data_IF_331574139832
#
_entry.id   IF_331574139832
#
_cell.length_a   1.000
_cell.length_b   1.000
_cell.length_c   1.000
_cell.angle_alpha   90.00
_cell.angle_beta   90.00
_cell.angle_gamma   90.00
#
_symmetry.space_group_name_H-M   'P 1'
#
loop_
_entity.id
_entity.type
_entity.pdbx_description
1 polymer ?
#
# COMPACT_ATOMS: atom_id res chain seq x y z
N UNK A 1 7.60 18.99 26.66
CA UNK A 1 6.13 19.19 25.89
C UNK A 1 6.06 17.91 25.73
N UNK A 2 4.91 17.43 25.81
CA UNK A 2 4.34 15.31 25.65
C UNK A 2 3.22 15.54 24.70
N UNK A 3 3.34 14.64 24.07
CA UNK A 3 2.09 14.17 23.20
C UNK A 3 0.76 14.08 23.63
N UNK A 4 -0.36 14.09 23.48
CA UNK A 4 -1.36 13.24 23.97
C UNK A 4 -1.43 11.48 24.28
N UNK A 5 -1.86 10.94 25.41
CA UNK A 5 -1.58 9.70 25.82
C UNK A 5 -2.28 8.73 24.59
N UNK A 6 -3.41 9.26 23.79
CA UNK A 6 -4.06 8.59 22.74
C UNK A 6 -3.24 8.83 21.16
N UNK A 7 -1.98 9.26 21.62
CA UNK A 7 -1.11 10.18 20.09
C UNK A 7 -0.94 8.53 19.23
N UNK A 8 -1.22 8.51 17.97
CA UNK A 8 -0.85 7.29 16.81
C UNK A 8 0.10 7.49 16.34
N UNK A 9 1.31 6.26 16.87
CA UNK A 9 2.35 6.33 15.87
C UNK A 9 2.29 5.44 14.96
N UNK A 10 2.60 5.83 13.57
CA UNK A 10 2.11 5.26 12.44
C UNK A 10 2.79 5.42 11.46
N UNK A 11 3.13 4.32 10.14
CA UNK A 11 3.99 4.72 9.11
C UNK A 11 2.91 4.13 7.84
N UNK A 12 3.53 4.89 6.32
CA UNK A 12 2.65 4.49 5.71
C UNK A 12 3.37 5.09 4.37
N UNK A 13 3.03 4.38 3.18
CA UNK A 13 3.15 4.96 1.89
C UNK A 13 1.96 5.08 0.60
N UNK A 14 2.48 5.26 -0.30
CA UNK A 14 1.63 5.00 -1.52
C UNK A 14 1.33 4.08 -2.31
N UNK A 15 0.61 3.42 -2.76
CA UNK A 15 1.06 2.18 -3.57
C UNK A 15 1.93 1.97 -4.53
N UNK A 16 1.89 3.36 -5.73
CA UNK A 16 3.21 3.79 -6.35
C UNK A 16 4.81 3.45 -6.54
N UNK A 17 4.71 3.95 -4.56
CA UNK A 17 6.07 4.01 -3.94
C UNK A 17 6.30 2.61 -3.61
N UNK A 18 5.25 1.78 -2.74
CA UNK A 18 5.82 0.54 -2.42
C UNK A 18 5.61 -0.27 -2.89
N UNK A 19 4.65 -0.67 -4.06
CA UNK A 19 4.11 -1.57 -5.52
C UNK A 19 4.85 -1.91 -7.09
N UNK A 20 4.81 -0.11 -7.01
CA UNK A 20 5.08 0.26 -8.51
C UNK A 20 3.48 0.71 -9.13
N UNK A 21 4.04 0.97 -10.06
CA UNK A 21 2.65 1.73 -10.95
C UNK A 21 1.70 0.25 -11.49
N UNK A 22 0.45 0.69 -11.21
CA UNK A 22 -0.61 -0.34 -12.01
C UNK A 22 -0.56 -0.34 -13.45
N UNK A 23 -0.55 -0.66 -14.37
CA UNK A 23 -0.74 -0.81 -15.57
C UNK A 23 -1.78 0.31 -15.77
N UNK A 24 -2.54 0.13 -15.36
CA UNK A 24 -4.14 0.71 -15.62
C UNK A 24 -4.27 2.10 -15.41
N UNK A 25 -3.21 1.99 -14.19
CA UNK A 25 -3.19 3.93 -13.48
C UNK A 25 -2.68 4.87 -14.74
N UNK A 26 -3.57 5.96 -14.24
CA UNK A 26 -2.81 7.33 -15.13
C UNK A 26 -1.18 7.69 -14.90
N UNK A 27 -0.43 7.02 -14.13
CA UNK A 27 0.90 7.15 -13.42
C UNK A 27 1.51 6.26 -14.83
N UNK A 28 1.15 5.59 -15.30
CA UNK A 28 1.75 4.54 -16.36
C UNK A 28 1.63 4.71 -17.37
N UNK A 29 1.20 6.00 -18.10
CA UNK A 29 1.15 7.02 -18.76
C UNK A 29 2.36 7.51 -19.22
N UNK A 30 2.55 8.24 -18.18
CA UNK A 30 4.02 8.84 -17.40
C UNK A 30 5.30 8.36 -17.65
N UNK A 31 5.53 6.91 -17.34
CA UNK A 31 6.00 6.03 -17.24
C UNK A 31 6.73 5.46 -18.72
N UNK A 32 5.58 4.77 -19.09
CA UNK A 32 5.72 4.37 -20.92
C UNK A 32 5.87 5.34 -21.51
N UNK A 33 5.51 7.10 -21.72
CA UNK A 33 6.21 8.33 -22.36
C UNK A 33 7.69 9.25 -21.86
N UNK A 34 8.44 8.32 -20.78
CA UNK A 34 9.33 8.59 -20.45
C UNK A 34 9.64 9.30 -19.69
N UNK A 35 8.79 10.09 -19.67
CA UNK A 35 8.33 11.49 -18.68
C UNK A 35 8.75 11.38 -17.28
N UNK A 36 9.00 10.45 -16.66
CA UNK A 36 9.19 9.71 -15.43
C UNK A 36 10.09 8.64 -15.00
N UNK A 37 10.90 8.45 -14.02
CA UNK A 37 11.45 7.22 -13.87
C UNK A 37 10.24 5.98 -13.58
N UNK A 38 10.96 4.77 -14.19
CA UNK A 38 10.15 3.58 -14.37
C UNK A 38 10.32 2.75 -12.35
N UNK A 39 9.06 2.99 -12.13
CA UNK A 39 8.42 2.58 -10.95
C UNK A 39 9.07 1.44 -10.08
N UNK A 40 8.81 0.32 -11.25
CA UNK A 40 9.67 -1.28 -10.89
C UNK A 40 8.89 -1.74 -10.56
N UNK A 41 9.53 -2.96 -9.52
CA UNK A 41 8.66 -3.27 -8.38
C UNK A 41 8.37 -2.04 -6.93
N UNK A 42 8.55 -1.04 -7.24
CA UNK A 42 8.75 -0.37 -5.93
C UNK A 42 9.67 -0.32 -5.05
N UNK A 43 8.95 -0.21 -3.43
CA UNK A 43 10.05 -0.66 -2.61
C UNK A 43 9.66 -2.32 -2.27
N UNK A 44 9.20 -3.28 -3.26
CA UNK A 44 8.93 -4.39 -3.12
C UNK A 44 7.53 -4.78 -2.33
N UNK A 45 6.88 -4.09 -1.97
CA UNK A 45 5.92 -4.34 -0.46
C UNK A 45 4.91 -5.05 -1.00
N UNK A 46 4.67 -5.17 -2.70
CA UNK A 46 3.60 -6.32 -2.92
C UNK A 46 4.49 -7.59 -3.14
N UNK A 47 5.56 -8.04 -2.59
CA UNK A 47 5.96 -9.39 -2.60
C UNK A 47 5.76 -9.74 -0.92
N UNK A 48 6.74 -8.40 -0.23
CA UNK A 48 7.66 -8.81 0.89
C UNK A 48 7.12 -7.90 2.19
N UNK A 49 5.25 -7.71 1.86
CA UNK A 49 4.39 -6.85 2.64
C UNK A 49 4.59 -7.51 4.42
N UNK A 50 4.54 -8.95 4.09
CA UNK A 50 4.72 -9.69 5.37
C UNK A 50 5.68 -9.19 6.54
N UNK A 51 7.10 -9.19 5.83
CA UNK A 51 8.35 -8.47 6.61
C UNK A 51 8.43 -7.55 6.76
N UNK A 52 7.54 -6.42 5.74
CA UNK A 52 7.86 -5.16 6.34
C UNK A 52 7.05 -4.70 7.13
N UNK A 53 5.42 -5.48 7.46
CA UNK A 53 4.86 -5.34 8.48
C UNK A 53 4.95 -5.41 9.93
N UNK A 54 5.85 -6.59 9.74
CA UNK A 54 6.86 -7.48 10.94
C UNK A 54 7.45 -6.21 11.40
N UNK A 55 8.63 -5.54 11.03
CA UNK A 55 9.56 -4.66 11.20
C UNK A 55 8.95 -3.76 11.33
N UNK A 56 7.72 -2.91 10.71
CA UNK A 56 7.20 -1.91 11.19
C UNK A 56 6.49 -2.29 12.77
N UNK A 57 6.20 -3.21 13.05
CA UNK A 57 5.40 -3.26 13.80
C UNK A 57 6.41 -3.63 15.48
N UNK A 58 7.77 -3.99 14.95
CA UNK A 58 9.51 -4.65 15.79
C UNK A 58 9.94 -3.17 15.98
N UNK A 59 10.30 -2.14 15.33
CA UNK A 59 10.11 -0.72 15.69
C UNK A 59 8.87 0.36 16.46
N UNK A 60 8.35 -0.84 17.40
CA UNK A 60 7.31 0.20 18.29
C UNK A 60 6.09 1.13 17.24
N UNK A 61 5.94 0.98 16.11
CA UNK A 61 4.72 1.70 15.31
C UNK A 61 3.45 0.61 15.59
N UNK A 62 1.96 1.38 16.02
CA UNK A 62 1.14 0.89 16.42
C UNK A 62 -0.21 1.13 15.45
N UNK A 63 0.27 1.55 14.45
CA UNK A 63 -0.83 2.11 12.96
C UNK A 63 -0.03 1.75 11.68
N UNK A 64 -0.22 1.34 10.55
CA UNK A 64 -0.20 1.79 9.33
C UNK A 64 -0.84 2.03 8.23
N UNK A 65 -0.55 2.75 7.46
CA UNK A 65 -1.47 3.57 6.39
C UNK A 65 -0.97 2.48 5.27
N UNK A 66 -2.34 2.37 4.27
CA UNK A 66 -2.23 1.23 3.25
C UNK A 66 -3.01 1.36 1.77
N UNK A 67 -2.61 2.11 0.91
CA UNK A 67 -3.03 2.65 0.03
C UNK A 67 -3.51 0.84 -0.58
N UNK A 68 -4.74 1.63 -1.23
CA UNK A 68 -5.63 0.28 -2.04
C UNK A 68 -5.66 0.87 -3.68
N UNK A 69 -4.47 -0.03 -4.50
CA UNK A 69 -4.06 0.78 -5.80
C UNK A 69 -5.66 -0.10 -6.31
N UNK A 70 -6.16 1.47 -6.47
CA UNK A 70 -7.93 1.26 -7.37
C UNK A 70 -7.70 0.73 -8.88
N UNK A 71 -6.29 0.55 -9.64
CA UNK A 71 -6.03 0.81 -11.16
C UNK A 71 -5.46 -0.54 -11.17
N UNK A 72 -5.40 -1.77 -10.10
CA UNK A 72 -5.38 -3.04 -9.83
C UNK A 72 -6.57 -4.02 -9.48
N UNK A 73 -7.34 -2.92 -8.36
CA UNK A 73 -8.87 -3.60 -8.10
C UNK A 73 -9.87 -3.71 -9.22
N UNK A 74 -9.56 -2.89 -9.52
CA UNK A 74 -10.69 -2.08 -10.70
C UNK A 74 -10.35 -1.61 -11.93
N UNK A 75 -9.51 -1.97 -12.73
CA UNK A 75 -8.63 -2.21 -13.86
C UNK A 75 -9.51 -1.56 -15.03
N UNK A 76 -10.54 -1.94 -15.41
CA UNK A 76 -11.75 -1.01 -15.60
C UNK A 76 -13.22 -1.32 -15.12
N UNK A 77 -13.75 -0.18 -15.50
CA UNK A 77 -15.20 0.49 -14.95
C UNK A 77 -15.93 -0.69 -14.63
N UNK A 78 -16.24 -1.31 -13.92
CA UNK A 78 -17.15 -2.70 -13.41
C UNK A 78 -17.13 -3.91 -13.06
N UNK A 79 -15.86 -3.79 -13.68
CA UNK A 79 -14.86 -5.02 -13.31
C UNK A 79 -13.67 -5.39 -12.10
N UNK A 80 -14.20 -5.84 -11.65
CA UNK A 80 -13.22 -6.20 -10.38
C UNK A 80 -12.39 -7.72 -10.28
N UNK A 81 -10.97 -6.85 -10.29
CA UNK A 81 -10.00 -8.26 -10.37
C UNK A 81 -10.17 -8.68 -8.39
N UNK A 82 -10.75 -10.01 -8.65
CA UNK A 82 -11.06 -11.28 -7.29
C UNK A 82 -9.45 -11.29 -7.03
N UNK A 83 -8.34 -11.08 -7.53
CA UNK A 83 -6.99 -11.40 -7.14
C UNK A 83 -6.39 -10.10 -6.17
N UNK A 84 -6.31 -9.54 -7.07
CA UNK A 84 -6.40 -8.42 -6.75
C UNK A 84 -7.02 -7.76 -5.28
N UNK A 85 -8.39 -8.19 -4.98
CA UNK A 85 -9.05 -7.87 -3.97
C UNK A 85 -8.61 -8.88 -2.91
N UNK A 86 -7.97 -10.16 -3.31
CA UNK A 86 -7.83 -11.62 -1.98
C UNK A 86 -6.23 -10.30 -1.29
N UNK A 87 -5.43 -10.34 -2.35
CA UNK A 87 -4.22 -9.73 -2.12
C UNK A 87 -4.16 -8.41 -1.27
N UNK A 88 -5.31 -7.20 -1.54
CA UNK A 88 -5.47 -6.61 -0.44
C UNK A 88 -6.24 -7.05 1.04
N UNK A 89 -7.44 -7.99 1.14
CA UNK A 89 -7.21 -8.83 2.24
C UNK A 89 -6.08 -9.28 3.02
N UNK A 90 -5.09 -10.01 2.53
CA UNK A 90 -4.24 -10.85 2.29
C UNK A 90 -3.18 -9.75 3.56
N UNK A 91 -2.85 -8.84 2.57
CA UNK A 91 -2.20 -7.61 2.97
C UNK A 91 -3.00 -7.19 4.93
N UNK A 92 -3.97 -6.35 4.78
CA UNK A 92 -4.83 -6.31 5.78
C UNK A 92 -4.88 -7.32 6.78
N UNK A 93 -4.79 -8.21 6.74
CA UNK A 93 -4.62 -9.38 7.83
C UNK A 93 -3.32 -9.38 8.17
N UNK A 94 -2.22 -9.39 7.39
CA UNK A 94 -0.88 -9.76 8.02
C UNK A 94 -1.07 -8.48 8.55
N UNK A 95 -1.38 -7.44 8.63
CA UNK A 95 -0.73 -5.80 9.23
C UNK A 95 -1.50 -6.44 10.41
N UNK A 96 -2.83 -7.05 11.16
CA UNK A 96 -3.69 -7.12 12.00
C UNK A 96 -2.69 -8.38 13.03
N UNK A 97 -2.67 -9.06 11.90
CA UNK A 97 -1.92 -10.38 12.80
C UNK A 97 -0.37 -10.10 13.45
N UNK A 98 0.18 -8.77 13.04
CA UNK A 98 1.74 -8.68 13.02
C UNK A 98 1.58 -7.09 14.42
N UNK A 99 0.32 -6.78 14.92
CA UNK A 99 -0.49 -6.50 15.36
C UNK A 99 -0.46 -4.95 15.67
N UNK A 100 -0.17 -4.54 14.18
CA UNK A 100 -0.75 -3.09 13.84
C UNK A 100 -2.23 -3.12 13.15
N UNK A 101 -2.76 -1.37 13.55
CA UNK A 101 -4.09 -1.40 12.88
C UNK A 101 -4.02 -0.92 11.16
N UNK A 102 -4.63 -1.52 10.69
CA UNK A 102 -4.55 -1.13 9.36
C UNK A 102 -5.33 0.25 8.98
N UNK A 103 -5.28 1.30 8.51
CA UNK A 103 -5.69 2.53 7.50
C UNK A 103 -5.97 2.40 6.64
N UNK A 104 -7.11 1.53 5.22
CA UNK A 104 -7.07 1.91 4.09
C UNK A 104 -7.21 3.15 3.46
N UNK A 105 -6.49 3.51 2.29
CA UNK A 105 -6.38 4.95 1.69
C UNK A 105 -7.31 4.16 0.13
N UNK A 106 -8.45 4.44 0.19
CA UNK A 106 -8.91 4.12 -1.27
C UNK A 106 -8.32 4.79 -2.72
N UNK A 107 -7.91 6.29 -2.58
CA UNK A 107 -7.55 7.25 -3.18
C UNK A 107 -6.27 7.62 -2.70
N UNK A 108 -4.97 7.14 -3.68
CA UNK A 108 -4.10 8.30 -3.39
C UNK A 108 -3.31 9.02 -4.34
N UNK A 109 -3.79 10.30 -4.71
CA UNK A 109 -3.13 11.32 -5.96
C UNK A 109 -1.46 11.15 -5.72
#
# INVERSE_FOLDING_TARGET
>A
MGLPSNFRWGVTDSSLSAEGVAPAADWSRWERDGRVPVSGDGAGFASDYGDDLRLAAALGFLDVRITVEWARLEPSPGTVDTDALESIREVLAAASHAGLRPWATLVHS
#
